data_IF_917470659374
#
_entry.id   IF_917470659374
#
_cell.length_a   1.000
_cell.length_b   1.000
_cell.length_c   1.000
_cell.angle_alpha   90.00
_cell.angle_beta   90.00
_cell.angle_gamma   90.00
#
_symmetry.space_group_name_H-M   'P 1'
#
loop_
_entity.id
_entity.type
_entity.pdbx_description
1 polymer ?
#
# COMPACT_ATOMS: atom_id res chain seq x y z
N UNK A 1 15.79 -17.13 -0.49
CA UNK A 1 16.65 -15.54 -0.67
C UNK A 1 16.03 -14.94 -2.00
N UNK A 2 15.43 -13.71 -2.33
CA UNK A 2 15.96 -12.73 -3.57
C UNK A 2 16.51 -11.76 -3.18
N UNK A 3 17.74 -11.48 -4.67
CA UNK A 3 18.22 -10.83 -4.31
C UNK A 3 18.44 -9.89 -5.82
N UNK A 4 18.96 -8.62 -5.61
CA UNK A 4 18.72 -7.81 -7.20
C UNK A 4 17.84 -8.12 -7.88
N UNK A 5 16.45 -8.64 -7.65
CA UNK A 5 15.73 -9.33 -8.74
C UNK A 5 14.83 -7.89 -8.65
N UNK A 6 13.32 -7.60 -9.92
CA UNK A 6 12.71 -7.07 -10.22
C UNK A 6 13.34 -6.39 -11.61
N UNK A 7 12.19 -5.73 -12.37
CA UNK A 7 12.61 -4.79 -13.47
C UNK A 7 11.93 -3.57 -13.14
N UNK A 8 12.53 -2.47 -12.86
CA UNK A 8 12.10 -1.30 -12.31
C UNK A 8 11.67 -0.91 -13.83
N UNK A 9 10.23 -0.43 -13.64
CA UNK A 9 9.60 0.19 -14.73
C UNK A 9 9.01 -0.83 -16.10
N UNK A 10 9.11 -2.40 -15.46
CA UNK A 10 8.41 -3.16 -16.23
C UNK A 10 7.59 -4.08 -15.79
N UNK A 11 5.88 -3.62 -16.16
CA UNK A 11 4.74 -4.26 -15.22
C UNK A 11 4.98 -5.62 -14.94
N UNK A 12 4.57 -6.35 -14.10
CA UNK A 12 4.54 -7.93 -13.52
C UNK A 12 6.34 -8.17 -13.50
N UNK A 13 6.80 -7.53 -13.43
CA UNK A 13 8.36 -8.15 -13.21
C UNK A 13 8.79 -7.74 -11.67
N UNK A 14 7.77 -8.36 -10.89
CA UNK A 14 8.49 -8.19 -9.62
C UNK A 14 9.44 -9.76 -8.78
N UNK A 15 9.83 -9.54 -7.84
CA UNK A 15 10.87 -10.89 -7.10
C UNK A 15 9.78 -12.38 -7.52
N UNK A 16 8.52 -11.74 -6.18
CA UNK A 16 7.76 -12.65 -5.69
C UNK A 16 5.93 -12.38 -5.94
N UNK A 17 5.25 -12.99 -6.94
CA UNK A 17 4.35 -12.20 -7.51
C UNK A 17 3.48 -13.35 -7.37
N UNK A 18 1.89 -13.54 -6.67
CA UNK A 18 0.68 -14.06 -7.09
C UNK A 18 0.12 -13.92 -8.07
N UNK A 19 -0.36 -14.27 -9.49
CA UNK A 19 -0.92 -13.28 -10.50
C UNK A 19 -1.53 -14.55 -11.02
N UNK A 20 -2.94 -13.37 -10.86
CA UNK A 20 -4.53 -13.87 -10.85
C UNK A 20 -5.11 -15.44 -10.48
N UNK A 21 -4.12 -15.88 -9.50
CA UNK A 21 -5.23 -16.87 -9.00
C UNK A 21 -6.32 -16.82 -8.82
N UNK A 22 -6.88 -15.81 -8.46
CA UNK A 22 -8.42 -15.88 -8.27
C UNK A 22 -8.66 -16.29 -6.53
N UNK A 23 -9.71 -17.46 -6.02
CA UNK A 23 -9.61 -17.55 -4.68
C UNK A 23 -8.87 -19.06 -4.20
N UNK A 24 -7.75 -18.33 -3.81
CA UNK A 24 -7.32 -19.81 -2.90
C UNK A 24 -7.75 -20.20 -1.65
N UNK A 25 -7.39 -21.17 -1.10
CA UNK A 25 -8.13 -22.33 0.16
C UNK A 25 -7.01 -22.05 1.55
N UNK A 26 -6.08 -20.60 1.28
CA UNK A 26 -5.04 -20.31 2.45
C UNK A 26 -4.26 -20.51 2.12
N UNK A 27 -3.47 -22.11 1.59
CA UNK A 27 -2.44 -22.69 1.16
C UNK A 27 -1.76 -22.67 -0.03
N UNK A 28 -1.86 -21.52 -0.40
CA UNK A 28 -0.72 -20.21 -1.34
C UNK A 28 0.00 -19.48 -0.54
N UNK A 29 1.23 -19.49 -0.26
CA UNK A 29 1.73 -18.84 0.55
C UNK A 29 3.63 -18.11 0.16
N UNK A 30 3.43 -16.86 0.56
CA UNK A 30 4.91 -16.33 0.90
C UNK A 30 5.38 -16.30 2.15
N UNK A 31 6.66 -17.49 2.72
CA UNK A 31 6.44 -17.36 4.03
C UNK A 31 8.15 -17.43 4.52
N UNK A 32 8.68 -16.88 5.28
CA UNK A 32 9.99 -16.90 5.77
C UNK A 32 10.80 -16.49 4.89
N UNK A 33 10.64 -15.79 3.78
CA UNK A 33 11.53 -15.40 2.69
C UNK A 33 12.13 -13.89 2.71
N UNK A 34 13.27 -13.53 2.01
CA UNK A 34 13.85 -12.52 2.22
C UNK A 34 13.92 -11.87 0.68
N UNK A 35 13.45 -10.92 0.62
CA UNK A 35 13.62 -10.08 -0.72
C UNK A 35 14.42 -8.56 -0.70
N UNK A 36 15.50 -8.37 -1.18
CA UNK A 36 16.71 -7.43 -0.84
C UNK A 36 17.67 -6.84 -2.11
N UNK A 37 17.58 -5.29 -1.89
CA UNK A 37 18.35 -4.77 -3.08
C UNK A 37 17.08 -4.97 -4.43
N UNK A 38 15.85 -4.74 -4.01
CA UNK A 38 15.25 -4.88 -5.39
C UNK A 38 15.05 -3.95 -6.51
N UNK A 39 14.66 -4.32 -7.66
CA UNK A 39 14.47 -2.65 -8.13
C UNK A 39 13.05 -2.52 -8.49
N UNK A 40 12.22 -3.68 -8.32
CA UNK A 40 10.84 -3.13 -8.92
C UNK A 40 10.05 -4.30 -7.61
N UNK A 41 9.09 -3.71 -6.78
CA UNK A 41 8.11 -4.10 -5.74
C UNK A 41 9.36 -5.64 -5.07
N UNK A 42 8.61 -6.06 -3.77
CA UNK A 42 9.11 -7.19 -3.22
C UNK A 42 7.91 -8.70 -3.01
N UNK A 43 6.98 -8.43 -2.74
CA UNK A 43 5.82 -9.39 -2.48
C UNK A 43 4.93 -8.69 -3.36
N UNK A 44 4.17 -9.42 -4.09
CA UNK A 44 2.98 -8.73 -4.80
C UNK A 44 1.76 -9.61 -4.82
N UNK A 45 0.68 -9.38 -4.57
CA UNK A 45 -0.58 -9.73 -5.15
C UNK A 45 -1.36 -9.33 -5.93
N UNK A 46 -1.80 -9.58 -6.58
CA UNK A 46 -2.47 -9.47 -7.97
C UNK A 46 -3.29 -10.62 -8.51
N UNK A 47 -4.59 -9.76 -8.19
CA UNK A 47 -5.51 -10.66 -8.73
C UNK A 47 -6.15 -12.21 -7.70
N UNK A 48 -5.66 -12.06 -6.77
CA UNK A 48 -5.27 -13.23 -6.01
C UNK A 48 -6.41 -12.81 -4.02
N UNK A 49 -6.52 -13.88 -4.03
CA UNK A 49 -7.84 -13.63 -2.72
C UNK A 49 -7.42 -14.19 -1.90
N UNK A 50 -7.78 -14.67 -0.72
CA UNK A 50 -7.44 -15.49 0.65
C UNK A 50 -6.19 -16.53 0.56
N UNK A 51 -5.13 -15.63 -0.10
CA UNK A 51 -3.67 -15.81 0.13
C UNK A 51 -2.75 -15.64 1.62
N UNK A 52 -1.48 -16.16 1.46
CA UNK A 52 -1.06 -15.69 2.91
C UNK A 52 0.61 -14.88 2.55
N UNK A 53 0.60 -13.97 3.24
CA UNK A 53 2.06 -13.75 3.36
C UNK A 53 3.32 -13.24 4.79
N UNK A 54 3.06 -14.64 4.65
CA UNK A 54 4.26 -14.40 6.51
C UNK A 54 5.23 -14.06 6.44
N UNK A 55 5.80 -13.97 7.78
CA UNK A 55 7.00 -13.78 8.58
C UNK A 55 8.26 -13.37 7.32
N UNK A 56 7.90 -12.56 6.17
CA UNK A 56 8.77 -12.19 5.30
C UNK A 56 9.69 -11.06 5.37
N UNK A 57 10.95 -10.71 5.04
CA UNK A 57 11.81 -9.46 4.99
C UNK A 57 11.77 -9.02 3.58
N UNK A 58 10.96 -7.51 3.71
CA UNK A 58 11.66 -6.29 2.37
C UNK A 58 12.80 -5.83 2.63
N UNK A 59 13.99 -5.55 2.17
CA UNK A 59 14.90 -4.56 2.60
C UNK A 59 15.37 -3.96 1.37
N UNK A 60 15.55 -2.75 1.36
CA UNK A 60 16.02 -1.75 0.05
C UNK A 60 15.53 -2.13 -1.32
N UNK A 61 14.24 -1.56 -1.07
CA UNK A 61 13.39 -2.03 -2.19
C UNK A 61 12.78 -0.48 -3.00
N UNK A 62 13.07 -0.92 -3.92
CA UNK A 62 12.54 0.65 -4.95
C UNK A 62 11.18 0.04 -5.49
N UNK A 63 10.20 1.18 -5.43
CA UNK A 63 8.83 1.24 -5.25
C UNK A 63 8.25 0.52 -3.98
N UNK A 64 6.57 -0.15 -3.65
CA UNK A 64 6.04 -0.58 -2.77
C UNK A 64 6.04 -1.70 -2.79
N UNK A 65 6.73 -2.35 -1.19
CA UNK A 65 7.42 -3.67 -1.16
C UNK A 65 6.32 -4.43 -0.66
N UNK A 66 5.46 -4.74 -0.05
CA UNK A 66 4.31 -5.49 -0.22
C UNK A 66 3.33 -4.60 -0.68
N UNK A 67 2.57 -5.36 -1.90
CA UNK A 67 1.67 -4.29 -3.22
C UNK A 67 0.57 -5.15 -3.14
N UNK A 68 -0.89 -4.74 -2.86
CA UNK A 68 -2.10 -5.08 -3.74
C UNK A 68 -2.17 -4.00 -5.21
N UNK A 69 -2.24 -5.10 -5.88
CA UNK A 69 -1.95 -4.32 -7.71
C UNK A 69 -3.71 -3.93 -7.65
N UNK A 70 -4.53 -4.74 -7.88
CA UNK A 70 -5.89 -4.33 -8.52
C UNK A 70 -7.02 -3.57 -7.99
N UNK A 71 -7.11 -3.98 -6.49
CA UNK A 71 -7.79 -3.58 -5.70
C UNK A 71 -9.22 -4.71 -5.58
N UNK A 72 -8.86 -5.80 -6.51
CA UNK A 72 -9.99 -7.20 -6.25
C UNK A 72 -9.31 -8.07 -5.13
N UNK A 73 -8.13 -7.70 -4.45
CA UNK A 73 -7.90 -8.76 -4.01
C UNK A 73 -8.30 -8.53 -2.38
N UNK A 74 -8.75 -9.70 -1.71
CA UNK A 74 -8.85 -9.73 -0.76
C UNK A 74 -8.92 -10.72 -0.11
N UNK A 75 -9.44 -10.83 1.70
CA UNK A 75 -9.47 -11.69 2.81
C UNK A 75 -7.81 -12.39 2.94
N UNK A 76 -6.91 -11.66 2.18
CA UNK A 76 -5.25 -12.01 2.17
C UNK A 76 -4.96 -11.79 3.47
N UNK A 77 -4.08 -12.51 3.76
CA UNK A 77 -3.49 -12.61 5.46
C UNK A 77 -1.70 -12.08 4.79
N UNK A 78 -1.67 -10.47 5.71
CA UNK A 78 -0.19 -10.39 5.93
C UNK A 78 0.06 -9.94 7.31
N UNK A 79 1.14 -11.02 7.87
CA UNK A 79 1.16 -11.06 9.08
C UNK A 79 2.90 -11.35 9.48
N UNK A 80 3.53 -10.63 10.24
CA UNK A 80 4.82 -10.39 10.69
C UNK A 80 5.70 -10.23 9.98
N UNK A 81 5.27 -9.57 8.64
CA UNK A 81 6.44 -8.93 7.81
C UNK A 81 7.31 -7.67 8.03
N UNK A 82 8.39 -7.59 7.55
CA UNK A 82 9.27 -6.63 8.11
C UNK A 82 9.02 -5.63 6.80
N UNK A 83 9.01 -4.36 5.87
CA UNK A 83 9.33 -3.68 5.10
C UNK A 83 10.34 -2.44 5.84
N UNK A 84 11.44 -2.63 5.12
CA UNK A 84 12.66 -1.28 5.74
C UNK A 84 13.31 -1.29 4.52
N UNK A 85 13.45 0.85 4.39
CA UNK A 85 14.36 1.08 3.40
C UNK A 85 13.83 1.01 2.09
N UNK A 86 12.71 1.69 2.21
CA UNK A 86 11.59 1.90 0.69
C UNK A 86 12.06 2.98 0.06
N UNK A 87 12.79 2.74 -1.18
CA UNK A 87 12.82 3.93 -2.17
C UNK A 87 11.59 4.34 -3.08
N UNK A 88 11.35 5.32 -3.28
CA UNK A 88 10.63 6.47 -4.27
C UNK A 88 11.33 6.22 -5.92
N UNK A 89 10.39 5.88 -6.62
CA UNK A 89 10.33 5.82 -8.08
C UNK A 89 10.28 7.14 -8.50
N UNK A 90 11.33 7.88 -9.13
CA UNK A 90 11.24 9.16 -9.76
C UNK A 90 10.69 9.88 -8.82
N UNK A 91 11.03 10.60 -7.86
CA UNK A 91 10.62 11.15 -6.56
C UNK A 91 10.13 12.73 -7.22
N UNK A 92 9.39 13.35 -6.82
CA UNK A 92 8.94 14.89 -6.88
C UNK A 92 9.50 15.75 -6.20
N UNK A 93 9.75 16.82 -7.03
CA UNK A 93 10.35 17.98 -6.17
C UNK A 93 9.61 18.77 -5.07
N UNK A 94 7.93 18.37 -5.54
CA UNK A 94 7.24 19.36 -4.35
C UNK A 94 5.78 18.13 -4.78
N UNK A 95 5.33 17.74 -3.26
CA UNK A 95 4.58 16.80 -2.77
C UNK A 95 3.09 18.15 -2.94
N UNK A 96 3.13 19.17 -2.93
CA UNK A 96 2.46 20.75 -3.12
C UNK A 96 1.87 21.28 -1.78
N UNK A 97 3.12 21.82 -1.48
CA UNK A 97 3.65 22.63 -0.64
C UNK A 97 2.95 22.65 0.75
N UNK A 98 2.89 21.62 1.82
CA UNK A 98 2.45 21.39 2.50
C UNK A 98 0.84 22.03 3.26
N UNK A 99 -0.04 21.72 2.01
CA UNK A 99 -1.75 21.39 1.89
C UNK A 99 -1.70 20.37 1.97
N UNK A 100 -3.07 20.11 2.35
CA UNK A 100 -3.90 18.48 2.37
C UNK A 100 -4.08 18.27 1.12
N UNK A 101 -3.64 19.04 0.00
CA UNK A 101 -4.00 19.00 -1.95
C UNK A 101 -3.53 17.96 -2.47
N UNK A 102 -2.09 17.79 -2.37
CA UNK A 102 -1.21 17.20 -2.38
C UNK A 102 -1.19 17.24 -4.26
N UNK A 103 -0.70 16.52 -5.06
CA UNK A 103 -0.06 16.82 -6.96
C UNK A 103 -0.85 15.77 -7.54
N UNK A 104 -1.29 15.77 -8.50
CA UNK A 104 -2.13 14.71 -9.59
C UNK A 104 -0.87 14.19 -10.58
N UNK A 105 -1.16 12.92 -10.50
CA UNK A 105 0.29 12.29 -11.28
C UNK A 105 -0.05 11.85 -12.16
N UNK A 106 0.53 11.23 -13.35
CA UNK A 106 0.09 10.48 -13.84
C UNK A 106 0.97 9.14 -14.54
N UNK A 107 0.90 8.61 -15.20
CA UNK A 107 1.38 7.18 -15.85
C UNK A 107 2.28 7.76 -16.74
N UNK A 108 3.73 7.58 -16.78
CA UNK A 108 4.79 7.65 -17.70
C UNK A 108 5.55 7.06 -17.79
N UNK A 109 6.90 7.24 -18.97
CA UNK A 109 7.84 5.72 -18.82
C UNK A 109 8.86 5.83 -17.63
N UNK A 110 9.18 6.96 -16.61
CA UNK A 110 9.82 6.69 -15.60
C UNK A 110 9.17 6.23 -14.62
N UNK A 111 7.66 6.16 -14.70
CA UNK A 111 7.03 5.94 -13.58
C UNK A 111 5.73 5.21 -14.24
N UNK A 112 5.44 3.93 -14.26
CA UNK A 112 4.59 3.32 -14.76
C UNK A 112 3.09 3.48 -13.89
N UNK A 113 3.48 3.29 -12.51
CA UNK A 113 2.36 3.40 -11.65
C UNK A 113 2.47 4.52 -11.01
N UNK A 114 1.71 5.73 -10.93
CA UNK A 114 1.98 7.06 -10.39
C UNK A 114 2.03 7.14 -8.86
N UNK A 115 1.42 5.83 -7.81
CA UNK A 115 1.68 5.85 -6.58
C UNK A 115 3.22 5.00 -5.95
N UNK A 116 3.61 5.13 -6.98
CA UNK A 116 5.10 4.88 -6.80
C UNK A 116 6.09 6.20 -6.37
N UNK A 117 5.42 7.44 -6.80
CA UNK A 117 6.24 8.93 -6.29
C UNK A 117 5.76 8.73 -4.76
N UNK A 118 5.17 7.96 -4.20
CA UNK A 118 4.80 7.75 -2.91
C UNK A 118 5.41 6.40 -2.63
N UNK A 119 5.98 5.72 -2.92
CA UNK A 119 6.28 4.67 -2.38
C UNK A 119 6.11 3.99 -0.89
N UNK A 120 5.72 2.92 -0.42
CA UNK A 120 5.65 2.51 0.88
C UNK A 120 6.07 1.26 1.22
N UNK A 121 5.84 1.04 2.48
CA UNK A 121 6.11 -0.80 2.71
C UNK A 121 5.03 -1.42 2.33
N UNK A 122 3.43 -1.05 3.18
CA UNK A 122 2.81 -2.04 3.08
C UNK A 122 1.91 -1.14 1.71
N UNK A 123 1.19 -1.09 0.95
CA UNK A 123 0.49 -0.60 0.07
C UNK A 123 -0.60 -1.54 -0.48
N UNK A 124 -2.00 -1.14 0.08
CA UNK A 124 -3.23 -1.69 0.50
C UNK A 124 -4.51 -0.85 -0.76
N UNK A 125 -4.97 -1.67 -2.29
CA UNK A 125 -5.90 -1.00 -2.55
C UNK A 125 -6.86 -1.57 -2.05
N UNK A 126 -7.09 -2.37 -1.61
CA UNK A 126 -8.46 -2.72 -0.94
C UNK A 126 -8.09 -3.15 0.43
N UNK A 127 -8.83 -2.30 1.40
CA UNK A 127 -8.96 -2.47 3.27
C UNK A 127 -9.34 -3.97 3.16
N UNK A 128 -9.89 -4.50 2.64
CA UNK A 128 -10.64 -6.10 3.20
C UNK A 128 -9.62 -6.96 3.43
N UNK A 129 -8.09 -6.94 3.96
CA UNK A 129 -6.99 -7.82 3.93
C UNK A 129 -7.08 -7.85 5.50
N UNK A 130 -6.59 -8.76 6.22
CA UNK A 130 -5.98 -9.08 7.35
C UNK A 130 -4.18 -8.64 7.58
N UNK A 131 -3.97 -7.70 8.40
CA UNK A 131 -2.65 -7.24 8.33
C UNK A 131 -1.92 -7.13 10.04
N UNK A 132 -1.72 -8.26 10.26
CA UNK A 132 -1.13 -8.62 11.55
C UNK A 132 0.28 -8.67 12.02
N UNK A 133 0.31 -7.31 13.19
CA UNK A 133 2.24 -8.11 13.59
C UNK A 133 3.20 -7.06 12.61
N UNK A 134 3.15 -6.35 11.73
CA UNK A 134 4.04 -6.65 10.62
C UNK A 134 4.54 -4.88 11.08
N UNK A 135 5.67 -4.90 10.75
CA UNK A 135 6.70 -3.57 10.77
C UNK A 135 7.53 -2.82 9.69
N UNK A 136 6.69 -1.61 9.80
CA UNK A 136 7.25 -0.92 8.70
C UNK A 136 8.17 0.66 9.03
N UNK A 137 9.33 0.38 7.90
CA UNK A 137 10.59 1.54 8.49
C UNK A 137 11.01 2.35 7.39
N UNK A 138 10.74 3.55 7.22
CA UNK A 138 10.95 4.49 5.80
C UNK A 138 9.86 4.14 4.85
N UNK A 139 10.05 4.77 3.87
CA UNK A 139 9.19 5.33 2.46
C UNK A 139 8.25 6.40 2.58
N UNK A 140 7.86 6.79 1.82
CA UNK A 140 6.74 8.05 1.90
C UNK A 140 5.56 7.89 2.98
N UNK A 141 5.07 6.67 3.34
CA UNK A 141 4.55 5.87 4.85
C UNK A 141 4.71 4.65 4.99
N UNK A 142 4.79 4.19 6.12
CA UNK A 142 5.07 2.73 6.65
C UNK A 142 3.22 1.75 5.65
N UNK A 143 2.13 2.28 5.97
CA UNK A 143 1.12 1.63 5.45
C UNK A 143 0.13 3.11 4.60
N UNK A 144 -0.19 2.14 3.33
CA UNK A 144 -0.75 3.29 2.43
C UNK A 144 -2.33 2.22 1.93
N UNK A 145 -3.46 3.33 2.49
CA UNK A 145 -4.53 2.84 2.16
C UNK A 145 -5.32 3.83 1.03
N UNK A 146 -5.19 4.01 -0.50
CA UNK A 146 -5.45 5.20 -1.55
C UNK A 146 -7.30 4.75 -1.19
N UNK A 147 -7.76 5.56 -2.07
CA UNK A 147 -8.79 5.79 -2.41
C UNK A 147 -8.99 4.72 -3.59
N UNK A 148 -9.68 3.66 -4.12
CA UNK A 148 -9.56 3.04 -5.64
C UNK A 148 -10.95 2.87 -6.12
N UNK A 149 -11.79 3.33 -6.81
CA UNK A 149 -13.20 3.64 -6.63
C UNK A 149 -13.44 2.53 -7.70
N UNK A 150 -12.64 1.43 -8.38
CA UNK A 150 -13.24 0.75 -9.17
C UNK A 150 -11.82 -0.06 -9.42
N UNK A 151 -12.03 -1.37 -9.73
CA UNK A 151 -10.91 -2.42 -9.62
C UNK A 151 -10.11 -1.61 -10.77
N UNK A 152 -8.91 -1.84 -11.13
CA UNK A 152 -8.01 -1.51 -12.03
C UNK A 152 -7.29 -2.66 -13.12
N UNK A 153 -6.79 -2.28 -13.50
CA UNK A 153 -5.64 -3.12 -14.35
C UNK A 153 -6.28 -4.46 -15.44
N UNK A 154 -5.92 -5.73 -15.06
CA UNK A 154 -5.99 -6.90 -15.26
C UNK A 154 -7.91 -7.72 -15.13
N UNK A 155 -7.75 -7.38 -14.03
CA UNK A 155 -8.93 -7.67 -12.97
C UNK A 155 -10.59 -6.89 -13.23
N UNK A 156 -10.32 -5.36 -13.61
CA UNK A 156 -11.40 -5.17 -14.44
C UNK A 156 -12.76 -5.64 -14.69
N UNK A 157 -12.19 -6.73 -16.02
CA UNK A 157 -12.96 -6.79 -16.64
C UNK A 157 -14.01 -7.77 -16.38
N UNK A 158 -13.12 -8.70 -15.07
CA UNK A 158 -14.27 -9.41 -14.46
C UNK A 158 -15.01 -9.35 -12.81
N UNK A 159 -14.23 -7.56 -12.86
CA UNK A 159 -15.23 -7.24 -11.49
C UNK A 159 -15.44 -5.57 -11.48
N UNK A 160 -16.20 -5.46 -13.06
CA UNK A 160 -16.79 -4.13 -13.17
C UNK A 160 -17.57 -3.28 -12.15
N UNK A 161 -18.69 -4.18 -11.57
CA UNK A 161 -19.71 -3.89 -10.31
C UNK A 161 -18.89 -3.83 -9.04
N UNK A 162 -17.66 -4.42 -8.52
CA UNK A 162 -16.97 -3.95 -7.78
C UNK A 162 -15.99 -2.84 -7.03
N UNK A 163 -16.23 -2.44 -5.82
CA UNK A 163 -16.17 -1.21 -5.55
C UNK A 163 -15.08 -1.34 -4.18
N UNK A 164 -13.88 -1.53 -4.45
CA UNK A 164 -12.99 -1.62 -3.22
C UNK A 164 -12.82 0.03 -2.44
N UNK A 165 -13.62 1.05 -2.99
CA UNK A 165 -13.06 1.76 -1.78
C UNK A 165 -13.80 1.76 -1.15
N UNK A 166 -15.24 1.08 -1.21
CA UNK A 166 -16.74 0.77 -0.42
C UNK A 166 -16.23 -0.29 0.99
N UNK A 167 -15.48 -0.78 0.89
CA UNK A 167 -15.08 -2.05 1.72
C UNK A 167 -14.04 -1.46 2.81
N UNK A 168 -14.77 -1.64 4.09
CA UNK A 168 -13.55 -1.96 5.07
C UNK A 168 -12.84 -2.66 5.53
N UNK A 169 -12.17 -2.11 6.39
CA UNK A 169 -10.48 -2.44 6.66
C UNK A 169 -10.64 -3.89 7.33
N UNK A 170 -10.34 -4.79 7.16
CA UNK A 170 -10.06 -6.11 7.67
C UNK A 170 -9.25 -6.37 8.98
N UNK A 171 -9.00 -7.03 9.39
CA UNK A 171 -8.19 -7.40 10.85
C UNK A 171 -6.71 -6.40 10.54
N UNK A 172 -6.69 -4.83 11.35
CA UNK A 172 -5.48 -4.81 11.49
C UNK A 172 -5.31 -4.20 13.17
N UNK A 173 -3.97 -5.20 13.34
CA UNK A 173 -3.60 -5.70 15.07
C UNK A 173 -1.85 -5.69 15.08
N UNK A 174 -1.49 -5.05 16.27
CA UNK A 174 -0.26 -5.19 16.30
C UNK A 174 0.45 -5.03 15.58
N UNK A 175 0.49 -4.19 14.20
CA UNK A 175 1.22 -3.29 13.20
C UNK A 175 1.96 -2.33 14.22
N UNK A 176 3.42 -1.92 13.46
CA UNK A 176 4.59 -1.40 13.99
C UNK A 176 4.84 -0.49 12.70
N UNK A 177 5.02 1.18 12.89
CA UNK A 177 5.09 1.46 11.85
C UNK A 177 5.93 3.08 12.34
N UNK A 178 7.52 3.15 11.74
CA UNK A 178 8.40 4.24 12.73
C UNK A 178 8.87 5.05 11.33
N UNK A 179 10.09 5.89 11.50
CA UNK A 179 10.76 6.42 10.25
C UNK A 179 10.38 6.42 9.58
N UNK A 180 8.79 6.78 8.48
CA UNK A 180 8.49 7.54 7.57
C UNK A 180 8.23 8.77 7.63
N UNK A 181 7.45 9.31 6.17
CA UNK A 181 7.19 10.96 6.33
C UNK A 181 7.87 11.35 6.12
N UNK A 182 9.22 11.16 5.72
CA UNK A 182 10.60 12.50 5.97
C UNK A 182 9.88 13.01 4.56
N UNK A 183 9.80 12.45 3.51
CA UNK A 183 9.49 13.24 2.01
C UNK A 183 8.55 14.36 2.04
N UNK A 184 7.89 14.36 3.23
CA UNK A 184 6.85 16.00 2.78
C UNK A 184 6.27 16.22 4.36
N UNK A 185 6.25 17.21 4.42
CA UNK A 185 6.02 18.29 5.55
C UNK A 185 4.47 17.55 6.52
N UNK A 186 4.01 16.94 6.00
CA UNK A 186 2.65 16.58 6.82
C UNK A 186 2.81 14.54 6.64
N UNK A 187 4.22 14.17 6.67
CA UNK A 187 4.32 12.99 6.22
C UNK A 187 3.73 12.19 7.82
N UNK A 188 3.45 10.86 7.63
CA UNK A 188 3.19 10.04 9.00
C UNK A 188 3.29 8.57 8.29
N UNK A 189 3.18 7.78 9.12
CA UNK A 189 3.09 6.54 9.31
C UNK A 189 2.38 5.33 8.88
N UNK A 190 0.96 5.97 8.82
CA UNK A 190 -0.21 5.58 8.72
C UNK A 190 -1.10 6.42 7.19
N UNK A 191 -0.99 5.66 6.43
CA UNK A 191 -1.24 7.25 5.57
C UNK A 191 -3.04 6.38 4.47
N UNK A 192 -4.17 7.32 5.06
CA UNK A 192 -5.70 6.18 4.33
C UNK A 192 -6.20 8.15 3.88
N UNK A 193 -5.82 8.07 2.11
CA UNK A 193 -5.75 8.91 1.52
C UNK A 193 -5.15 8.96 0.39
N UNK A 194 -5.46 9.88 -0.77
CA UNK A 194 -5.01 10.08 -1.86
C UNK A 194 -5.99 9.43 -2.90
N UNK A 195 -5.63 9.38 -4.18
CA UNK A 195 -6.96 8.79 -5.25
C UNK A 195 -6.04 8.22 -6.48
N UNK A 196 -6.07 6.90 -6.77
CA UNK A 196 -5.73 6.02 -7.80
C UNK A 196 -7.13 5.82 -8.74
N UNK A 197 -6.71 5.64 -9.57
CA UNK A 197 -8.15 5.51 -11.19
C UNK A 197 -7.25 5.40 -12.32
N UNK A 198 -7.80 4.87 -13.34
CA UNK A 198 -7.50 4.40 -14.72
C UNK A 198 -8.04 5.81 -15.15
N UNK A 199 -7.19 6.26 -16.36
CA UNK A 199 -8.18 7.27 -17.39
C UNK A 199 -9.76 6.40 -18.40
N UNK A 200 -8.87 5.49 -18.52
CA UNK A 200 -9.62 4.25 -19.05
C UNK A 200 -9.62 3.00 -18.24
N UNK A 201 -10.90 2.61 -17.95
CA UNK A 201 -10.57 1.14 -16.52
C UNK A 201 -9.91 -0.31 -17.43
N UNK A 202 -9.36 -0.22 -16.85
CA UNK A 202 -8.94 -1.75 -17.36
C UNK A 202 -7.81 -1.59 -18.20
N UNK A 203 -7.19 -0.13 -18.81
CA UNK A 203 -5.98 -0.34 -19.29
C UNK A 203 -4.27 -0.14 -18.58
N UNK A 204 -4.41 0.08 -17.82
CA UNK A 204 -3.13 0.06 -17.21
C UNK A 204 -2.40 1.43 -16.97
N UNK A 205 -3.60 2.43 -17.82
CA UNK A 205 -3.23 4.10 -17.33
C UNK A 205 -4.30 4.88 -16.51
N UNK A 206 -2.80 5.09 -15.71
CA UNK A 206 -3.18 5.14 -13.92
C UNK A 206 -3.40 7.13 -13.96
N UNK A 207 -3.71 7.43 -13.44
CA UNK A 207 -3.70 9.06 -12.35
C UNK A 207 -3.95 8.52 -10.97
N UNK A 208 -3.22 9.66 -10.74
CA UNK A 208 -2.83 9.31 -9.04
C UNK A 208 -3.22 10.71 -8.42
N UNK A 209 -3.85 11.22 -7.25
CA UNK A 209 -4.17 12.33 -6.74
C UNK A 209 -3.04 11.98 -5.26
N UNK A 210 -2.17 12.35 -4.91
CA UNK A 210 -1.57 11.89 -3.71
C UNK A 210 -1.86 13.09 -2.54
N UNK A 211 -2.72 14.00 -2.72
CA UNK A 211 -3.50 14.53 -1.66
C UNK A 211 -4.60 13.69 -1.21
N UNK A 212 -5.38 14.36 0.21
CA UNK A 212 -6.13 14.17 0.90
C UNK A 212 -7.59 14.54 0.02
N UNK A 213 -7.67 14.91 -1.20
CA UNK A 213 -8.64 15.54 -2.04
C UNK A 213 -10.08 14.85 -1.86
N UNK A 214 -9.99 13.15 -1.77
CA UNK A 214 -11.18 12.61 -1.57
C UNK A 214 -11.28 11.72 -0.72
N UNK A 215 -12.29 11.01 -0.31
CA UNK A 215 -12.95 10.03 0.52
C UNK A 215 -12.80 8.51 0.15
N UNK A 216 -12.44 7.69 0.95
CA UNK A 216 -13.10 6.21 1.18
C UNK A 216 -14.35 6.27 1.20
N UNK A 217 -15.44 5.54 0.61
CA UNK A 217 -16.54 5.58 0.51
C UNK A 217 -16.90 4.32 2.42
N UNK A 218 -15.98 2.97 2.51
CA UNK A 218 -16.12 2.25 3.63
C UNK A 218 -15.10 3.34 4.37
N UNK A 219 -15.62 3.73 5.61
CA UNK A 219 -15.28 4.65 6.71
C UNK A 219 -14.32 3.87 7.72
N UNK A 220 -14.69 2.56 8.40
CA UNK A 220 -14.48 2.32 9.60
C UNK A 220 -12.59 1.43 9.20
N UNK A 221 -11.69 1.78 9.78
CA UNK A 221 -10.46 1.77 10.31
C UNK A 221 -10.41 1.26 11.60
N UNK A 222 -10.51 0.19 11.83
CA UNK A 222 -10.18 -0.21 13.35
C UNK A 222 -8.57 -0.46 13.36
N UNK A 223 -8.16 0.01 14.08
CA UNK A 223 -6.50 -0.79 14.11
C UNK A 223 -6.26 -0.88 16.17
N UNK A 224 -6.02 -2.03 16.60
CA UNK A 224 -5.65 -2.46 17.80
C UNK A 224 -4.34 -2.61 17.86
N UNK A 225 -4.40 -2.27 18.94
CA UNK A 225 -2.93 -3.06 19.63
C UNK A 225 -1.55 -2.18 18.57
N UNK A 226 -1.90 -0.94 17.77
CA UNK A 226 -1.31 -0.60 16.56
C UNK A 226 0.11 0.61 16.97
N UNK A 227 1.03 0.55 16.80
CA UNK A 227 2.08 1.79 17.22
C UNK A 227 2.49 2.59 16.00
N UNK A 228 2.96 3.93 15.94
CA UNK A 228 2.82 4.63 14.77
C UNK A 228 3.68 5.74 15.42
N UNK A 229 5.12 5.93 14.82
CA UNK A 229 5.95 7.27 15.27
C UNK A 229 6.51 8.02 13.75
N UNK A 230 6.40 8.66 13.39
CA UNK A 230 6.87 9.25 12.43
C UNK A 230 7.90 10.09 12.85
N UNK A 231 8.81 10.20 11.63
CA UNK A 231 9.96 10.72 11.94
C UNK A 231 9.88 12.33 11.87
N UNK A 232 8.68 13.09 12.45
CA UNK A 232 8.47 14.16 12.68
C UNK A 232 7.36 13.65 13.94
N UNK A 233 7.38 14.65 15.17
CA UNK A 233 7.18 14.16 16.27
C UNK A 233 5.37 14.45 16.57
N UNK A 234 4.93 14.76 15.50
CA UNK A 234 3.34 14.96 15.26
C UNK A 234 2.78 14.14 14.08
N UNK A 235 3.58 13.40 13.25
CA UNK A 235 2.72 12.47 12.39
C UNK A 235 2.66 10.79 12.91
N UNK A 236 2.10 10.53 13.47
CA UNK A 236 2.42 9.17 13.56
C UNK A 236 0.72 8.29 12.50
N UNK A 237 -0.26 9.54 12.02
CA UNK A 237 -1.20 8.52 11.73
C UNK A 237 -1.79 9.91 10.33
N UNK A 238 -2.02 10.15 9.26
CA UNK A 238 -2.87 10.44 8.05
C UNK A 238 -4.31 9.92 7.82
N UNK A 239 -5.23 10.51 8.10
CA UNK A 239 -6.49 10.09 7.38
C UNK A 239 -7.35 11.32 7.02
N UNK A 240 -8.51 11.36 6.47
CA UNK A 240 -10.19 11.75 6.17
C UNK A 240 -11.36 11.19 7.43
N UNK A 241 -11.26 9.66 7.51
CA UNK A 241 -12.24 8.77 8.01
C UNK A 241 -11.58 8.27 8.91
N UNK A 242 -11.85 9.07 10.10
CA UNK A 242 -11.66 8.44 11.78
C UNK A 242 -12.51 8.90 12.56
N UNK A 243 -12.91 8.66 13.38
CA UNK A 243 -13.06 8.33 14.84
C UNK A 243 -12.35 7.89 16.07
N UNK A 244 -11.98 8.19 17.17
CA UNK A 244 -11.29 7.34 18.19
C UNK A 244 -12.52 6.64 18.85
N UNK A 245 -11.84 5.64 19.43
CA UNK A 245 -12.68 4.79 20.75
C UNK A 245 -11.78 5.95 21.43
N UNK A 246 -12.92 5.64 22.75
CA UNK A 246 -12.71 6.84 24.02
C UNK A 246 -10.96 6.63 24.26
N UNK A 247 -9.98 7.67 24.61
CA UNK A 247 -9.08 8.10 24.84
C UNK A 247 -8.15 7.18 26.53
N UNK A 248 -9.20 6.68 27.08
CA UNK A 248 -9.03 6.22 28.16
C UNK A 248 -8.55 4.51 28.30
N UNK A 249 -7.98 4.20 26.76
CA UNK A 249 -7.78 2.76 26.27
C UNK A 249 -5.95 2.65 26.25
N UNK A 250 -5.42 4.14 26.66
CA UNK A 250 -4.02 4.00 26.79
C UNK A 250 -3.31 4.77 27.90
N UNK A 251 -3.33 4.72 28.93
CA UNK A 251 -2.35 4.00 30.22
C UNK A 251 -1.63 2.75 30.65
#
# INVERSE_FOLDING_TARGET
MAYRMGQENVMGRYPLHFHMMGKVNGDSFFEDCLVQHSYFRAYTVHGTSNSRVSRNVAYDISGSAYYLEDGNERDNLFDFNLAAFILIIDQLNDYGGGGQGGVRIHTQPSRIVPTDATAVGFYCTNAKNRWIGNSASGGFSGFHFPRVPYVLGDSYAQNKDYHPDEEELGEFDSNTAHSSGRLWSRGGCMYVGGELWEDNKGSHDYSYVSGRTSTRKGGRFFMTNTKAQGYKEEGSLLSRAWRFPDPALWS
#
